data_IF_609453958913
#
_entry.id   IF_609453958913
#
_cell.length_a   1.000
_cell.length_b   1.000
_cell.length_c   1.000
_cell.angle_alpha   90.00
_cell.angle_beta   90.00
_cell.angle_gamma   90.00
#
_symmetry.space_group_name_H-M   'P 1'
#
loop_
_entity.id
_entity.type
_entity.pdbx_description
1 polymer ?
#
# COMPACT_ATOMS: atom_id res chain seq x y z
N UNK A 1 -14.47 21.79 -6.47
CA UNK A 1 -14.18 20.83 -7.15
C UNK A 1 -15.65 19.90 -6.64
N UNK A 2 -15.75 19.37 -8.27
CA UNK A 2 -16.81 17.87 -8.07
C UNK A 2 -16.78 16.91 -6.72
N UNK A 3 -17.70 16.28 -6.71
CA UNK A 3 -17.24 15.00 -6.25
C UNK A 3 -17.10 13.84 -7.03
N UNK A 4 -16.37 13.96 -7.64
CA UNK A 4 -16.24 12.96 -9.40
C UNK A 4 -15.17 12.17 -8.19
N UNK A 5 -15.99 10.72 -8.81
CA UNK A 5 -14.51 9.25 -8.81
C UNK A 5 -13.40 9.42 -9.54
N UNK A 6 -12.39 9.00 -9.10
CA UNK A 6 -11.32 8.89 -10.64
C UNK A 6 -11.37 7.82 -11.60
N UNK A 7 -11.26 7.83 -12.93
CA UNK A 7 -11.52 7.46 -13.71
C UNK A 7 -10.78 5.94 -14.02
N UNK A 8 -10.10 5.62 -13.22
CA UNK A 8 -8.83 4.50 -13.65
C UNK A 8 -8.46 3.56 -11.94
N UNK A 9 -8.45 2.83 -12.25
CA UNK A 9 -8.34 2.05 -11.47
C UNK A 9 -7.04 1.11 -11.47
N UNK A 10 -6.02 0.80 -10.89
CA UNK A 10 -5.00 0.59 -10.92
C UNK A 10 -4.70 -1.03 -9.68
N UNK A 11 -4.40 -2.32 -10.11
CA UNK A 11 -4.83 -3.39 -9.00
C UNK A 11 -4.04 -4.27 -9.43
N UNK A 12 -3.31 -5.13 -8.48
CA UNK A 12 -2.48 -6.66 -8.54
C UNK A 12 -3.72 -7.66 -8.54
N UNK A 13 -3.54 -8.64 -9.66
CA UNK A 13 -4.60 -9.87 -9.91
C UNK A 13 -3.60 -10.97 -9.47
N UNK A 14 -3.96 -11.69 -8.19
CA UNK A 14 -3.18 -12.35 -7.84
C UNK A 14 -4.33 -13.68 -7.37
N UNK A 15 -3.90 -15.31 -7.62
CA UNK A 15 -4.39 -15.96 -6.89
C UNK A 15 -4.52 -16.32 -5.80
N UNK A 16 -5.68 -16.26 -4.92
CA UNK A 16 -5.11 -16.78 -3.27
C UNK A 16 -4.36 -17.85 -2.87
N UNK A 17 -3.88 -17.42 -1.59
CA UNK A 17 -3.32 -18.58 -0.66
C UNK A 17 -1.88 -18.62 -1.04
N UNK A 18 -0.87 -17.32 -2.33
CA UNK A 18 0.26 -17.77 -1.78
C UNK A 18 0.74 -19.04 -2.85
N UNK A 19 -0.17 -19.88 -2.93
CA UNK A 19 0.08 -20.97 -3.81
C UNK A 19 0.82 -20.69 -5.66
N UNK A 20 0.55 -19.29 -5.76
CA UNK A 20 1.26 -18.93 -7.08
C UNK A 20 1.76 -17.30 -7.48
N UNK A 21 2.51 -17.27 -6.16
CA UNK A 21 2.83 -16.15 -6.46
C UNK A 21 3.45 -15.53 -7.64
N UNK A 22 3.96 -16.36 -8.63
CA UNK A 22 4.67 -15.69 -10.04
C UNK A 22 3.93 -15.99 -10.92
N UNK A 23 2.04 -15.82 -11.06
CA UNK A 23 1.21 -15.69 -11.76
C UNK A 23 0.61 -14.40 -10.97
N UNK A 24 1.55 -13.41 -11.40
CA UNK A 24 0.89 -12.24 -11.14
C UNK A 24 0.20 -11.24 -12.10
N UNK A 25 -0.61 -10.20 -12.28
CA UNK A 25 -0.65 -9.25 -12.87
C UNK A 25 -0.87 -8.23 -12.44
N UNK A 26 -0.71 -6.76 -12.85
CA UNK A 26 -0.32 -5.19 -12.63
C UNK A 26 -1.73 -4.91 -13.53
N UNK A 27 -2.98 -4.32 -13.35
CA UNK A 27 -3.71 -3.88 -14.73
C UNK A 27 -3.92 -2.49 -13.97
N UNK A 28 -4.47 -1.79 -15.02
CA UNK A 28 -4.95 -0.62 -14.68
C UNK A 28 -6.64 -0.96 -15.53
N UNK A 29 -7.75 -0.25 -15.49
CA UNK A 29 -8.93 -0.30 -15.91
C UNK A 29 -9.31 1.11 -15.80
N UNK A 30 -10.04 1.08 -16.65
CA UNK A 30 -11.15 2.66 -16.84
C UNK A 30 -12.17 2.24 -16.30
N UNK A 31 -12.64 2.70 -15.13
CA UNK A 31 -14.10 2.55 -14.60
C UNK A 31 -15.55 2.88 -15.29
N UNK A 32 -14.98 3.55 -16.51
CA UNK A 32 -16.21 4.51 -17.19
C UNK A 32 -16.70 3.67 -18.18
N UNK A 33 -15.88 2.86 -19.05
CA UNK A 33 -15.72 1.90 -20.05
C UNK A 33 -15.04 0.72 -19.28
N UNK A 34 -15.05 0.10 -20.06
CA UNK A 34 -14.72 -1.61 -19.81
C UNK A 34 -13.05 -1.99 -20.37
N UNK A 35 -12.23 -0.70 -20.62
CA UNK A 35 -10.95 -0.98 -20.95
C UNK A 35 -10.20 -1.35 -20.01
N UNK A 36 -9.44 -2.32 -19.87
CA UNK A 36 -8.65 -2.73 -19.44
C UNK A 36 -6.93 -2.81 -20.25
N UNK A 37 -5.97 -2.81 -19.11
CA UNK A 37 -4.83 -2.53 -20.05
C UNK A 37 -3.73 -3.29 -18.76
N UNK A 38 -3.10 -4.16 -19.54
CA UNK A 38 -1.65 -4.68 -18.43
C UNK A 38 -0.78 -3.93 -18.55
N UNK A 39 -0.27 -3.55 -17.22
CA UNK A 39 1.17 -2.63 -16.64
C UNK A 39 2.20 -3.60 -16.55
N UNK A 40 2.08 -4.71 -16.06
CA UNK A 40 3.09 -5.67 -15.34
C UNK A 40 2.39 -6.97 -15.78
N UNK A 41 3.31 -8.14 -16.26
CA UNK A 41 2.82 -9.92 -16.39
C UNK A 41 3.95 -10.31 -16.39
N UNK A 42 3.85 -11.77 -15.64
CA UNK A 42 4.47 -12.59 -14.90
C UNK A 42 4.75 -13.14 -16.71
N UNK A 43 4.30 -13.31 -17.20
CA UNK A 43 4.68 -13.73 -18.65
C UNK A 43 5.81 -13.44 -19.45
N UNK A 44 5.87 -11.81 -18.79
CA UNK A 44 7.12 -10.94 -19.56
C UNK A 44 8.08 -10.84 -18.87
N UNK A 45 8.04 -11.42 -17.09
CA UNK A 45 8.57 -11.29 -16.16
C UNK A 45 9.23 -12.60 -15.52
N UNK A 46 9.07 -13.68 -16.42
CA UNK A 46 9.79 -14.96 -15.90
C UNK A 46 10.41 -14.86 -14.66
N UNK A 47 10.30 -15.79 -13.55
CA UNK A 47 10.73 -16.38 -12.03
C UNK A 47 10.83 -14.65 -11.03
N UNK A 48 9.96 -13.62 -10.99
CA UNK A 48 9.86 -12.35 -10.54
C UNK A 48 8.42 -12.42 -10.15
N UNK A 49 8.49 -11.90 -9.30
CA UNK A 49 7.51 -11.36 -8.40
C UNK A 49 7.34 -9.92 -8.33
N UNK A 50 6.00 -9.14 -9.26
CA UNK A 50 5.47 -7.96 -9.03
C UNK A 50 4.78 -7.78 -7.82
N UNK A 51 4.97 -6.99 -7.33
CA UNK A 51 4.85 -6.70 -5.59
C UNK A 51 3.58 -5.01 -5.99
N UNK A 52 3.99 -4.00 -5.09
CA UNK A 52 3.42 -3.42 -4.77
C UNK A 52 3.01 -2.20 -6.20
N UNK A 53 2.61 -1.69 -6.44
CA UNK A 53 2.47 -0.03 -6.84
C UNK A 53 2.45 1.03 -6.34
N UNK A 54 2.15 2.73 -6.42
CA UNK A 54 1.77 3.20 -5.66
C UNK A 54 1.85 4.47 -6.73
N UNK A 55 0.96 5.51 -6.77
CA UNK A 55 0.73 6.36 -7.64
C UNK A 55 1.00 7.86 -6.31
N UNK A 56 1.97 8.69 -6.63
CA UNK A 56 1.91 10.05 -6.12
C UNK A 56 0.63 11.23 -6.91
N UNK A 57 0.11 11.23 -5.44
CA UNK A 57 -1.23 12.08 -5.62
C UNK A 57 -2.33 11.74 -6.79
N UNK A 58 -2.44 10.42 -6.86
CA UNK A 58 -3.04 10.12 -7.47
C UNK A 58 -2.64 10.41 -9.53
N UNK A 59 -1.84 10.98 -9.48
CA UNK A 59 -1.13 11.38 -10.81
C UNK A 59 -0.62 10.13 -11.52
N UNK A 60 -1.16 9.54 -13.01
CA UNK A 60 -1.08 8.83 -13.66
C UNK A 60 0.71 8.91 -14.22
N UNK A 61 1.34 10.22 -14.27
CA UNK A 61 2.33 10.49 -14.36
C UNK A 61 3.84 10.46 -13.43
N UNK A 62 2.99 10.18 -11.86
CA UNK A 62 4.27 9.97 -11.16
C UNK A 62 3.82 8.33 -10.24
N UNK A 63 4.70 7.48 -10.73
CA UNK A 63 3.95 6.21 -10.05
C UNK A 63 5.57 5.62 -10.13
N UNK A 64 5.28 4.30 -9.17
CA UNK A 64 6.42 3.70 -8.86
C UNK A 64 5.47 1.86 -8.82
N UNK A 65 6.09 0.83 -9.60
CA UNK A 65 6.10 -0.55 -9.50
C UNK A 65 7.50 -1.57 -9.14
N UNK A 66 7.34 -2.20 -7.88
CA UNK A 66 8.73 -3.14 -7.63
C UNK A 66 7.99 -4.70 -8.12
N UNK A 67 9.23 -4.89 -8.63
CA UNK A 67 9.62 -6.20 -9.37
C UNK A 67 10.51 -6.63 -8.81
N UNK A 68 10.46 -7.97 -7.83
CA UNK A 68 11.29 -8.76 -7.07
C UNK A 68 12.01 -9.72 -8.15
N UNK A 69 13.12 -10.42 -7.44
CA UNK A 69 13.58 -11.33 -8.39
C UNK A 69 14.90 -10.84 -8.79
N UNK A 70 15.61 -11.58 -9.20
CA UNK A 70 16.85 -11.45 -9.96
C UNK A 70 17.03 -10.21 -11.38
N UNK A 71 18.24 -9.31 -11.50
CA UNK A 71 17.64 -8.54 -11.37
C UNK A 71 16.72 -7.26 -11.51
N UNK A 72 15.64 -7.90 -10.45
CA UNK A 72 14.75 -6.85 -9.88
C UNK A 72 15.19 -5.41 -9.89
N UNK A 73 14.07 -4.58 -9.71
CA UNK A 73 14.35 -3.42 -8.96
C UNK A 73 12.78 -2.49 -8.97
N UNK A 74 13.05 -1.17 -8.60
CA UNK A 74 11.76 -0.49 -8.90
C UNK A 74 11.69 0.55 -9.57
N UNK A 75 10.37 -0.01 -10.36
CA UNK A 75 10.55 1.21 -11.81
C UNK A 75 9.55 2.34 -11.37
N UNK A 76 10.08 3.56 -11.58
CA UNK A 76 9.78 4.84 -11.70
C UNK A 76 9.47 5.44 -12.66
N UNK A 77 8.21 5.84 -13.35
CA UNK A 77 7.45 6.53 -14.38
C UNK A 77 7.62 7.95 -13.42
N UNK A 78 7.97 8.57 -14.25
CA UNK A 78 7.87 10.53 -14.22
C UNK A 78 7.54 10.93 -15.49
N UNK A 79 6.10 11.19 -15.63
CA UNK A 79 6.17 11.81 -17.06
C UNK A 79 6.14 10.82 -18.35
N UNK A 80 5.85 9.46 -17.84
CA UNK A 80 6.42 8.67 -19.37
C UNK A 80 7.92 8.06 -19.05
N UNK A 81 8.71 8.92 -18.43
CA UNK A 81 10.45 8.05 -18.60
C UNK A 81 10.04 7.20 -17.22
N UNK A 82 10.62 5.79 -17.59
CA UNK A 82 10.37 4.63 -16.93
C UNK A 82 12.17 4.90 -16.50
N UNK A 83 12.24 4.53 -14.99
CA UNK A 83 13.95 4.43 -14.80
C UNK A 83 14.02 3.51 -13.81
N UNK A 84 15.00 2.29 -13.74
CA UNK A 84 15.08 1.33 -13.09
C UNK A 84 15.67 1.86 -11.82
N UNK A 85 15.22 1.52 -10.60
CA UNK A 85 16.31 2.38 -9.31
C UNK A 85 16.80 1.26 -8.46
N UNK A 86 17.51 0.95 -7.86
CA UNK A 86 17.81 0.04 -6.85
C UNK A 86 18.07 0.82 -5.58
N UNK A 87 16.81 0.99 -4.88
CA UNK A 87 16.86 1.46 -3.45
C UNK A 87 17.22 1.14 -2.37
N UNK A 88 18.53 -0.15 -2.80
CA UNK A 88 18.99 -0.59 -1.79
C UNK A 88 20.40 0.11 -1.44
N UNK A 89 20.76 0.25 -0.06
CA UNK A 89 22.13 0.11 0.18
C UNK A 89 22.75 -0.89 1.36
N UNK A 90 24.00 -0.67 1.56
CA UNK A 90 24.45 -1.72 2.58
C UNK A 90 23.83 -2.12 3.58
N UNK A 91 23.60 -0.94 4.72
CA UNK A 91 22.65 -1.08 5.63
C UNK A 91 21.82 -1.44 5.81
N UNK A 92 20.39 -1.63 4.72
CA UNK A 92 19.39 -1.86 4.58
C UNK A 92 18.97 -3.54 4.51
N UNK A 93 18.20 -4.41 5.20
CA UNK A 93 17.49 -5.74 5.68
C UNK A 93 17.40 -6.15 4.28
N UNK A 94 16.56 -5.06 3.40
CA UNK A 94 16.38 -6.27 2.64
C UNK A 94 15.85 -4.75 1.53
N UNK A 95 15.30 -5.32 -0.02
CA UNK A 95 14.94 -4.08 -1.17
C UNK A 95 13.51 -3.30 -0.52
N UNK A 96 13.23 -2.62 -1.10
CA UNK A 96 12.22 -1.57 -1.09
C UNK A 96 11.15 -2.01 -1.24
N UNK A 97 9.58 -2.01 -0.15
CA UNK A 97 8.71 -2.44 -0.34
C UNK A 97 7.85 -0.89 0.04
N UNK A 98 6.69 -1.09 -0.16
CA UNK A 98 5.63 -0.20 0.26
C UNK A 98 5.46 1.38 -0.08
N UNK A 99 5.34 1.85 -1.23
CA UNK A 99 5.94 3.28 -1.69
C UNK A 99 4.88 4.18 -1.26
N UNK A 100 5.33 5.46 -0.59
CA UNK A 100 4.21 6.74 -0.95
C UNK A 100 5.65 7.72 -1.45
N UNK A 101 4.67 8.36 -2.12
CA UNK A 101 5.40 9.88 -3.02
C UNK A 101 5.05 10.78 -1.61
N UNK A 102 6.22 12.03 -1.64
CA UNK A 102 5.79 13.25 -1.20
C UNK A 102 5.05 13.70 -2.01
N UNK A 103 4.70 15.27 -1.65
CA UNK A 103 3.47 15.81 -2.36
C UNK A 103 4.23 17.03 -3.31
N UNK A 104 5.67 16.99 -3.14
CA UNK A 104 6.39 17.32 -4.17
C UNK A 104 6.77 16.16 -5.63
N UNK A 105 6.62 14.87 -5.04
CA UNK A 105 7.64 14.00 -6.15
C UNK A 105 8.04 13.69 -6.26
N UNK A 106 9.48 14.59 -5.54
CA UNK A 106 10.85 14.42 -5.12
C UNK A 106 11.47 13.06 -4.13
N UNK A 107 10.75 13.16 -2.94
CA UNK A 107 10.45 11.54 -2.36
C UNK A 107 9.82 10.92 -2.74
N UNK A 108 10.46 9.65 -2.21
CA UNK A 108 9.27 8.49 -1.91
C UNK A 108 9.74 7.76 -0.76
N UNK A 109 8.80 7.50 0.57
CA UNK A 109 9.47 7.10 1.63
C UNK A 109 8.78 5.44 1.59
N UNK A 110 9.61 4.42 1.92
CA UNK A 110 9.33 2.97 1.94
C UNK A 110 9.64 1.84 2.95
N UNK A 111 9.35 1.00 2.96
CA UNK A 111 9.92 -0.02 3.98
C UNK A 111 10.69 -0.86 3.46
N UNK A 112 11.76 -1.61 4.49
CA UNK A 112 11.91 -2.79 4.13
C UNK A 112 11.82 -3.93 4.97
N UNK A 113 11.57 -4.83 4.46
CA UNK A 113 10.72 -6.14 5.30
C UNK A 113 11.15 -7.60 5.09
N UNK A 114 11.40 -8.17 6.19
CA UNK A 114 11.81 -9.81 6.09
C UNK A 114 10.72 -10.41 6.81
N UNK A 115 9.72 -11.18 5.99
CA UNK A 115 8.61 -11.36 6.07
C UNK A 115 8.94 -13.15 6.26
N UNK A 116 7.87 -13.70 7.45
CA UNK A 116 7.80 -15.06 7.31
C UNK A 116 6.66 -15.38 7.35
N UNK A 117 6.05 -16.12 6.03
CA UNK A 117 4.52 -17.07 6.23
C UNK A 117 4.16 -17.78 7.19
N UNK A 118 3.38 -17.79 8.24
CA UNK A 118 3.06 -18.98 8.96
C UNK A 118 1.96 -19.80 8.29
N UNK A 119 1.71 -21.20 8.34
CA UNK A 119 0.68 -21.71 7.69
C UNK A 119 0.23 -22.71 8.98
N UNK A 120 -1.35 -22.07 9.06
CA UNK A 120 -2.00 -22.91 10.30
C UNK A 120 -3.19 -24.34 9.77
N UNK A 121 -3.14 -25.18 10.59
CA UNK A 121 -4.27 -26.08 10.21
C UNK A 121 -6.04 -25.88 10.45
N UNK A 122 -6.19 -24.45 11.03
CA UNK A 122 -7.29 -24.21 10.81
C UNK A 122 -7.81 -23.86 9.53
N UNK A 123 -9.31 -23.73 9.72
CA UNK A 123 -10.07 -23.45 8.11
C UNK A 123 -10.09 -22.21 8.57
N UNK A 124 -10.69 -21.24 9.55
CA UNK A 124 -10.57 -19.98 9.24
C UNK A 124 -9.58 -19.18 9.26
N UNK A 125 -8.13 -19.76 9.50
CA UNK A 125 -6.80 -19.15 9.30
C UNK A 125 -5.61 -20.02 9.24
N UNK A 126 -5.89 -20.02 7.81
CA UNK A 126 -4.56 -20.63 7.38
C UNK A 126 -3.43 -20.40 6.76
N UNK A 127 -3.33 -19.38 6.81
CA UNK A 127 -2.16 -18.33 6.68
C UNK A 127 -2.53 -17.20 7.37
N UNK A 128 -0.48 -16.63 8.30
CA UNK A 128 -0.74 -15.65 8.47
C UNK A 128 0.60 -15.44 7.88
N UNK A 129 0.47 -13.98 8.22
CA UNK A 129 2.42 -13.43 7.39
C UNK A 129 2.69 -12.15 8.78
N UNK A 130 3.93 -12.19 9.27
CA UNK A 130 4.49 -11.28 9.98
C UNK A 130 5.73 -10.46 9.65
N UNK A 131 6.28 -9.33 9.66
CA UNK A 131 7.15 -9.20 9.79
C UNK A 131 8.15 -9.36 11.01
N UNK A 132 9.47 -10.14 10.70
CA UNK A 132 10.64 -10.37 11.48
C UNK A 132 11.31 -9.52 11.51
N UNK A 133 11.73 -8.39 10.70
CA UNK A 133 12.23 -7.29 10.77
C UNK A 133 11.81 -6.28 9.27
N UNK A 134 11.98 -5.18 9.85
CA UNK A 134 11.22 -4.47 8.98
C UNK A 134 11.66 -2.98 9.06
N UNK A 135 12.00 -1.53 8.49
CA UNK A 135 12.62 -0.26 8.62
C UNK A 135 11.66 0.47 8.00
N UNK A 136 11.76 1.65 7.83
CA UNK A 136 11.36 2.50 7.17
C UNK A 136 12.60 3.79 7.12
N UNK A 137 12.60 4.34 5.79
CA UNK A 137 13.47 5.46 4.81
C UNK A 137 12.67 6.15 4.07
N UNK A 138 13.45 7.03 3.22
CA UNK A 138 13.24 7.99 2.09
C UNK A 138 14.00 7.92 1.21
N UNK A 139 13.76 7.84 0.00
CA UNK A 139 14.66 8.28 -0.90
C UNK A 139 14.48 9.54 -1.63
N UNK A 140 15.60 10.57 -1.72
CA UNK A 140 15.83 11.67 -2.26
C UNK A 140 15.84 10.94 -4.32
N UNK A 141 14.60 11.06 -4.99
CA UNK A 141 14.60 10.86 -6.12
C UNK A 141 15.86 11.96 -7.44
N UNK A 142 16.02 12.77 -7.21
CA UNK A 142 16.88 13.88 -7.30
C UNK A 142 18.17 13.69 -7.51
N UNK A 143 18.64 13.10 -6.57
CA UNK A 143 20.08 13.11 -5.91
C UNK A 143 20.31 11.45 -5.71
N UNK A 144 19.35 10.95 -6.18
CA UNK A 144 19.81 9.34 -5.25
C UNK A 144 20.43 8.81 -3.99
N UNK A 145 20.02 9.26 -3.18
CA UNK A 145 20.15 9.31 -1.61
C UNK A 145 19.18 8.79 -0.93
N UNK A 146 19.75 7.61 -0.14
CA UNK A 146 18.96 7.29 1.02
C UNK A 146 19.20 7.97 2.37
N UNK A 147 17.70 8.33 3.12
CA UNK A 147 17.61 9.26 4.10
C UNK A 147 16.68 7.94 5.27
N UNK A 148 17.73 7.95 6.39
CA UNK A 148 17.28 7.10 7.41
C UNK A 148 17.63 8.44 8.95
N UNK A 149 16.74 7.62 9.76
CA UNK A 149 16.80 7.81 10.91
C UNK A 149 16.51 6.81 11.84
N UNK A 150 17.58 6.57 13.32
CA UNK A 150 17.54 6.07 14.44
C UNK A 150 16.04 5.42 14.67
N UNK A 151 14.92 6.83 14.43
CA UNK A 151 13.65 6.42 15.03
C UNK A 151 12.54 5.90 13.80
N UNK A 152 13.47 5.26 12.76
CA UNK A 152 12.78 4.90 11.91
C UNK A 152 13.32 3.88 11.36
N UNK A 153 14.42 3.04 12.17
CA UNK A 153 15.34 1.84 11.50
C UNK A 153 15.64 1.23 12.97
N UNK A 154 15.18 0.94 13.73
CA UNK A 154 15.33 1.01 15.27
C UNK A 154 15.35 -0.60 15.57
N UNK A 155 16.51 -1.38 15.39
CA UNK A 155 16.78 -3.17 15.73
C UNK A 155 15.63 -3.60 16.53
N UNK A 156 14.53 -2.38 17.75
CA UNK A 156 14.13 -3.23 18.67
C UNK A 156 12.73 -2.94 18.50
N UNK A 157 12.52 -2.66 17.34
CA UNK A 157 11.17 -2.04 16.74
C UNK A 157 11.03 -3.04 15.41
N UNK A 158 9.99 -2.92 14.78
CA UNK A 158 9.36 -3.06 13.23
C UNK A 158 8.98 -1.81 12.75
N UNK A 159 9.27 -1.11 11.80
CA UNK A 159 8.45 -0.11 11.59
C UNK A 159 8.20 -0.61 10.18
N UNK A 160 6.93 -0.16 9.44
CA UNK A 160 6.24 -0.14 8.41
C UNK A 160 5.39 0.20 7.91
N UNK A 161 4.62 0.17 6.53
CA UNK A 161 4.11 1.32 5.84
C UNK A 161 3.83 2.46 5.90
N UNK A 162 5.03 3.16 5.41
CA UNK A 162 5.25 4.33 5.47
C UNK A 162 4.29 5.49 4.70
N UNK A 163 3.77 6.72 4.79
CA UNK A 163 3.32 7.40 3.57
C UNK A 163 3.62 8.82 4.33
N UNK A 164 3.49 9.73 3.01
CA UNK A 164 3.91 11.49 3.43
C UNK A 164 2.42 12.09 3.71
N UNK A 165 2.54 12.97 5.03
CA UNK A 165 1.55 13.75 4.67
C UNK A 165 1.31 14.71 3.68
N UNK A 166 0.20 15.21 3.18
CA UNK A 166 -0.04 16.38 1.90
C UNK A 166 0.48 17.38 2.07
N UNK A 167 0.90 18.02 3.14
CA UNK A 167 2.09 18.94 3.29
C UNK A 167 3.24 18.43 3.23
N UNK A 168 3.82 17.66 3.22
CA UNK A 168 5.16 16.74 3.03
C UNK A 168 6.08 17.09 4.64
N UNK A 169 5.32 17.88 5.73
CA UNK A 169 6.16 17.83 7.08
C UNK A 169 6.08 16.67 7.72
N UNK A 170 5.60 15.75 7.40
CA UNK A 170 5.59 14.30 8.20
C UNK A 170 5.74 12.96 7.35
N UNK A 171 6.40 12.38 8.09
CA UNK A 171 5.86 10.97 7.32
C UNK A 171 5.20 10.13 8.84
N UNK A 172 4.39 9.63 8.19
CA UNK A 172 3.09 8.40 8.98
C UNK A 172 3.76 7.41 8.63
N UNK A 173 4.16 5.90 9.80
CA UNK A 173 3.89 4.81 9.38
C UNK A 173 3.34 4.14 10.89
N UNK A 174 3.74 2.53 10.30
CA UNK A 174 3.29 1.92 11.61
C UNK A 174 4.20 1.14 12.52
N UNK A 175 4.68 1.22 13.77
CA UNK A 175 5.57 0.67 14.67
C UNK A 175 5.21 -0.17 15.89
N UNK A 176 5.89 -1.27 16.06
CA UNK A 176 5.45 -2.26 16.72
C UNK A 176 6.39 -2.58 17.52
N UNK A 177 6.97 -2.90 18.72
CA UNK A 177 8.03 -3.27 19.63
C UNK A 177 8.07 -5.13 19.26
N UNK A 178 9.04 -5.15 18.89
CA UNK A 178 9.85 -6.64 18.56
C UNK A 178 9.34 -7.81 19.53
N UNK A 179 9.48 -7.31 20.86
CA UNK A 179 8.92 -8.21 22.64
C UNK A 179 7.70 -9.17 21.46
N UNK A 180 7.22 -8.29 20.48
CA UNK A 180 5.82 -8.56 20.52
C UNK A 180 5.68 -10.55 19.50
N UNK A 181 6.73 -10.73 19.08
CA UNK A 181 7.22 -11.78 18.05
C UNK A 181 7.75 -13.00 19.16
N UNK A 182 7.70 -12.72 20.73
CA UNK A 182 8.22 -13.68 21.33
C UNK A 182 7.03 -14.56 22.06
N UNK A 183 5.86 -13.91 21.72
CA UNK A 183 4.48 -14.00 22.16
C UNK A 183 4.06 -15.46 21.62
N UNK A 184 3.46 -16.57 21.67
CA UNK A 184 3.29 -18.02 21.19
C UNK A 184 2.70 -18.07 19.80
N UNK A 185 1.76 -17.13 19.93
CA UNK A 185 0.41 -17.02 19.08
C UNK A 185 0.36 -15.63 18.31
N UNK A 186 1.86 -14.74 18.23
CA UNK A 186 1.84 -13.44 17.86
C UNK A 186 0.58 -12.25 18.22
N UNK A 187 0.04 -12.97 19.37
CA UNK A 187 -1.16 -12.18 19.42
C UNK A 187 -0.90 -10.32 20.18
N UNK A 188 0.90 -10.73 21.13
CA UNK A 188 1.29 -9.45 21.19
C UNK A 188 2.03 -8.53 20.50
N UNK A 189 1.81 -8.95 19.45
CA UNK A 189 2.52 -8.28 18.32
C UNK A 189 1.38 -7.17 17.62
N UNK A 190 1.54 -5.89 17.94
CA UNK A 190 0.27 -4.71 18.09
C UNK A 190 1.42 -3.43 17.11
N UNK A 191 0.76 -3.05 16.22
CA UNK A 191 1.47 -1.84 15.86
C UNK A 191 0.41 -0.73 15.87
N UNK A 192 1.68 0.63 16.55
CA UNK A 192 0.93 1.95 16.03
C UNK A 192 1.20 2.53 15.12
N UNK A 193 0.26 3.67 15.13
CA UNK A 193 -0.19 4.17 14.15
C UNK A 193 0.96 5.98 14.97
N UNK A 194 1.92 5.97 13.95
CA UNK A 194 2.99 7.36 14.47
C UNK A 194 3.37 8.25 13.29
N UNK A 195 3.45 9.28 13.78
CA UNK A 195 4.42 10.27 12.80
C UNK A 195 5.54 10.50 13.26
N UNK A 196 6.27 11.25 12.48
CA UNK A 196 7.90 11.88 12.38
C UNK A 196 7.58 12.82 11.39
N UNK A 197 8.30 14.02 11.93
CA UNK A 197 8.56 15.18 11.16
C UNK A 197 9.29 14.98 10.22
N UNK A 198 9.32 15.54 8.86
CA UNK A 198 10.28 15.64 7.97
C UNK A 198 10.17 17.35 6.93
N UNK A 199 11.22 17.34 7.04
CA UNK A 199 11.68 18.77 6.05
C UNK A 199 12.11 18.25 4.99
N UNK A 200 11.22 18.78 3.64
CA UNK A 200 11.63 18.40 2.65
C UNK A 200 12.57 19.42 1.37
N UNK A 201 12.74 20.50 2.29
CA UNK A 201 14.24 21.26 1.94
C UNK A 201 15.36 20.99 2.04
N UNK A 202 15.43 20.17 3.43
CA UNK A 202 16.87 19.71 4.04
C UNK A 202 16.91 18.26 3.48
N UNK A 203 15.87 17.45 3.43
CA UNK A 203 15.43 16.06 3.24
C UNK A 203 15.88 15.12 4.79
N UNK A 204 15.68 15.34 5.58
CA UNK A 204 15.85 15.34 7.23
C UNK A 204 14.56 14.99 7.77
N UNK A 205 14.75 13.77 8.15
CA UNK A 205 13.63 13.43 9.59
C UNK A 205 14.27 14.61 11.20
N UNK A 206 12.74 14.46 11.80
CA UNK A 206 13.10 15.05 12.96
C UNK A 206 13.23 13.84 14.45
N UNK A 207 13.51 14.46 14.93
CA UNK A 207 14.35 14.19 16.21
C UNK A 207 12.84 13.45 17.33
N UNK A 208 11.44 13.52 16.97
CA UNK A 208 10.59 13.20 18.37
C UNK A 208 9.53 12.74 17.11
N UNK A 209 8.94 11.41 17.72
CA UNK A 209 7.47 10.76 17.22
C UNK A 209 6.53 10.98 17.78
N UNK A 210 5.22 10.76 17.51
CA UNK A 210 4.10 11.15 18.16
C UNK A 210 3.30 10.14 17.81
N UNK A 211 2.67 9.61 18.75
CA UNK A 211 1.97 8.20 18.68
C UNK A 211 0.40 8.85 18.20
N UNK A 212 -0.34 8.75 17.17
CA UNK A 212 -1.46 9.09 16.97
C UNK A 212 -2.70 7.77 17.43
N UNK A 213 -2.78 6.43 17.38
CA UNK A 213 -3.35 5.99 17.44
C UNK A 213 -2.75 3.99 18.01
N UNK A 214 -3.15 3.97 19.03
CA UNK A 214 -2.92 2.21 19.25
C UNK A 214 -3.32 1.04 20.24
N UNK A 215 -4.82 1.55 19.97
CA UNK A 215 -6.04 0.84 21.14
C UNK A 215 -5.94 -0.99 19.75
N UNK A 216 -5.46 -0.72 18.99
CA UNK A 216 -5.40 -2.22 18.24
C UNK A 216 -4.55 -1.74 17.05
N UNK A 217 -4.19 -3.04 16.48
CA UNK A 217 -3.01 -3.52 15.40
C UNK A 217 -3.16 -2.61 14.06
N UNK A 218 -2.57 -2.10 13.92
CA UNK A 218 -2.57 -1.16 12.82
C UNK A 218 -1.48 -1.33 11.65
N UNK A 219 -2.27 -0.77 9.99
CA UNK A 219 -1.17 -0.73 9.04
C UNK A 219 -2.22 0.20 7.48
N UNK A 220 -1.17 0.14 6.69
CA UNK A 220 -1.54 0.83 5.70
C UNK A 220 -2.53 2.44 5.84
N UNK A 221 -1.57 3.48 6.71
CA UNK A 221 -2.23 4.53 6.74
C UNK A 221 -2.03 5.58 5.22
N UNK A 222 -3.07 5.88 5.09
CA UNK A 222 -3.62 6.60 3.66
C UNK A 222 -4.04 8.28 4.04
N UNK A 223 -3.65 9.13 3.77
CA UNK A 223 -3.75 10.25 4.09
C UNK A 223 -4.52 10.80 3.20
N UNK A 224 -5.40 12.00 3.35
CA UNK A 224 -6.93 12.40 2.40
C UNK A 224 -5.95 13.35 1.42
N UNK A 225 -6.69 13.15 0.60
CA UNK A 225 -6.01 14.50 -0.57
C UNK A 225 -6.18 16.26 0.06
N UNK A 226 -6.98 16.45 1.14
CA UNK A 226 -7.31 17.30 1.66
C UNK A 226 -6.56 17.78 2.78
N UNK A 227 -5.80 16.60 3.68
CA UNK A 227 -4.79 16.36 4.63
C UNK A 227 -6.07 16.26 5.90
N UNK A 228 -7.27 16.10 5.85
CA UNK A 228 -7.73 15.69 6.84
C UNK A 228 -7.62 14.56 7.60
N UNK A 229 -8.02 13.89 7.02
CA UNK A 229 -8.12 12.27 7.23
C UNK A 229 -7.17 11.49 7.66
N UNK A 230 -6.85 10.53 8.06
CA UNK A 230 -6.10 9.48 8.06
C UNK A 230 -7.07 7.69 7.92
N UNK A 231 -6.79 7.16 6.76
CA UNK A 231 -7.45 6.13 6.62
C UNK A 231 -6.50 4.84 7.01
N UNK A 232 -7.02 3.93 7.72
CA UNK A 232 -6.14 3.07 8.21
C UNK A 232 -6.84 1.85 8.35
N UNK A 233 -6.29 0.47 8.16
CA UNK A 233 -6.78 -0.69 8.61
C UNK A 233 -6.43 -0.98 10.01
N UNK A 234 -7.21 -1.83 11.21
CA UNK A 234 -7.07 -2.11 11.63
C UNK A 234 -7.20 -3.95 12.21
N UNK A 235 -6.54 -4.12 12.92
CA UNK A 235 -6.78 -6.02 13.12
C UNK A 235 -6.21 -6.10 14.98
N UNK A 236 -6.67 -7.34 15.37
CA UNK A 236 -6.37 -7.57 16.66
C UNK A 236 -4.89 -7.85 16.87
N UNK A 237 -3.93 -7.80 15.92
CA UNK A 237 -2.32 -8.09 16.44
C UNK A 237 -2.03 -8.20 14.85
N UNK A 238 -0.72 -8.09 14.24
CA UNK A 238 0.12 -8.38 13.32
C UNK A 238 0.07 -6.87 12.36
N UNK A 239 0.19 -7.26 11.04
CA UNK A 239 0.36 -6.00 10.05
C UNK A 239 0.26 -6.72 8.21
N UNK A 240 -0.12 -7.57 8.86
CA UNK A 240 -0.68 -8.02 7.00
C UNK A 240 -2.57 -8.50 7.61
N UNK A 241 -3.38 -7.38 6.98
CA UNK A 241 -4.94 -7.55 7.54
C UNK A 241 -5.43 -8.30 6.49
N UNK A 242 -5.04 -8.55 4.95
CA UNK A 242 -5.49 -9.03 4.33
C UNK A 242 -5.93 -10.89 5.11
N UNK A 243 -4.73 -11.25 5.50
CA UNK A 243 -5.11 -12.80 6.66
C UNK A 243 -5.74 -12.76 7.88
N UNK A 244 -6.36 -11.33 8.59
CA UNK A 244 -6.81 -10.95 9.76
C UNK A 244 -8.49 -10.91 9.10
N UNK A 245 -9.48 -11.76 9.20
CA UNK A 245 -10.54 -11.50 9.25
C UNK A 245 -11.71 -10.79 9.88
N UNK A 246 -10.97 -10.40 10.83
CA UNK A 246 -11.51 -9.44 11.30
C UNK A 246 -10.72 -7.89 11.35
N UNK A 247 -10.21 -7.57 10.41
CA UNK A 247 -9.43 -6.51 10.08
C UNK A 247 -10.59 -6.04 9.21
N UNK A 248 -10.45 -4.13 9.73
CA UNK A 248 -11.51 -3.36 9.75
C UNK A 248 -10.91 -2.07 9.26
N UNK A 249 -11.52 -1.18 8.50
CA UNK A 249 -11.24 0.11 7.88
C UNK A 249 -11.48 1.13 9.39
N UNK A 250 -10.29 1.89 9.58
CA UNK A 250 -10.88 3.04 10.53
C UNK A 250 -10.44 4.41 9.87
N UNK A 251 -11.02 5.04 10.54
CA UNK A 251 -10.56 6.98 9.74
C UNK A 251 -10.22 7.80 11.13
N UNK A 252 -9.39 8.52 10.70
CA UNK A 252 -8.96 9.46 12.17
C UNK A 252 -9.03 10.94 11.63
N UNK A 253 -9.95 11.74 11.87
CA UNK A 253 -9.74 12.97 11.79
C UNK A 253 -8.40 13.71 12.26
N UNK A 254 -7.73 14.34 11.40
CA UNK A 254 -6.27 14.88 12.09
C UNK A 254 -6.10 15.81 12.74
N UNK A 255 -7.30 16.79 12.62
CA UNK A 255 -7.47 18.26 13.51
C UNK A 255 -8.05 17.77 14.82
N UNK A 256 -9.04 16.82 14.79
CA UNK A 256 -9.15 16.42 16.36
C UNK A 256 -9.11 15.43 17.05
N UNK A 257 -8.23 14.95 16.20
CA UNK A 257 -7.84 13.00 17.16
C UNK A 257 -9.30 12.06 16.89
N UNK A 258 -10.31 12.18 16.62
CA UNK A 258 -11.42 11.34 16.69
C UNK A 258 -11.47 10.66 15.55
N UNK A 259 -11.20 9.42 15.64
CA UNK A 259 -11.77 8.12 15.36
C UNK A 259 -13.19 7.32 14.81
N UNK A 260 -13.39 7.21 13.44
CA UNK A 260 -14.39 6.20 13.09
C UNK A 260 -14.43 4.95 12.57
N UNK A 261 -15.14 3.88 13.53
CA UNK A 261 -14.90 2.78 13.23
C UNK A 261 -15.39 2.58 11.89
N UNK A 262 -16.22 3.26 11.08
CA UNK A 262 -16.62 2.63 10.00
C UNK A 262 -17.13 1.60 9.37
N UNK A 263 -18.29 1.47 10.81
CA UNK A 263 -19.31 0.56 10.54
C UNK A 263 -20.13 0.39 9.77
N UNK A 264 -20.74 1.03 8.53
CA UNK A 264 -21.01 0.60 7.55
C UNK A 264 -20.60 1.00 6.51
N UNK A 265 -19.38 0.55 6.28
CA UNK A 265 -18.24 0.15 5.27
C UNK A 265 -17.74 -1.21 5.66
N UNK A 266 -17.05 -1.46 7.37
CA UNK A 266 -17.01 -3.17 7.35
C UNK A 266 -18.09 -3.75 7.52
N UNK A 267 -17.17 -5.31 6.90
CA UNK A 267 -18.09 -6.23 7.37
C UNK A 267 -17.55 -7.38 8.09
N UNK A 268 -18.01 -8.61 8.12
CA UNK A 268 -17.47 -9.72 8.90
C UNK A 268 -16.42 -10.67 8.27
N UNK A 269 -15.84 -9.94 7.40
CA UNK A 269 -14.35 -10.31 6.80
C UNK A 269 -13.81 -9.34 6.35
N UNK A 270 -12.30 -9.75 6.09
CA UNK A 270 -11.20 -8.49 5.91
C UNK A 270 -11.59 -7.67 4.93
N UNK A 271 -11.53 -6.13 5.46
CA UNK A 271 -11.67 -5.20 4.64
C UNK A 271 -10.21 -4.21 4.54
N UNK A 272 -9.57 -4.22 3.30
CA UNK A 272 -8.21 -3.67 4.11
C UNK A 272 -7.77 -3.18 2.28
N UNK A 273 -6.75 -2.84 2.35
CA UNK A 273 -5.77 -2.13 1.22
C UNK A 273 -6.28 -1.23 0.29
N UNK A 274 -6.76 0.43 1.40
CA UNK A 274 -7.41 1.14 0.59
C UNK A 274 -6.50 2.17 -0.29
N UNK A 275 -6.80 2.89 -0.97
CA UNK A 275 -6.55 4.17 -1.44
C UNK A 275 -7.71 5.28 -1.86
N UNK A 276 -7.09 6.54 -1.66
CA UNK A 276 -8.03 8.27 -1.66
C UNK A 276 -8.38 8.07 -2.85
N UNK A 277 -9.11 8.71 -3.67
CA UNK A 277 -9.72 9.30 -4.80
C UNK A 277 -8.55 10.80 -5.03
N UNK A 278 -8.15 11.32 -5.91
CA UNK A 278 -8.24 12.83 -6.04
C UNK A 278 -8.92 13.55 -5.25
N UNK A 279 -10.06 13.75 -5.22
CA UNK A 279 -10.90 14.50 -4.82
C UNK A 279 -11.19 14.51 -3.34
N UNK A 280 -10.57 13.29 -2.56
CA UNK A 280 -10.68 12.73 -1.30
C UNK A 280 -12.58 12.52 -0.86
N UNK A 281 -13.04 12.65 -1.92
CA UNK A 281 -14.74 11.95 -1.60
C UNK A 281 -14.80 10.66 -1.87
N UNK A 282 -13.84 10.21 -2.31
CA UNK A 282 -14.06 8.62 -2.47
C UNK A 282 -12.55 7.61 -2.06
N UNK A 283 -12.73 6.30 -1.58
CA UNK A 283 -11.90 5.82 -1.69
C UNK A 283 -12.20 4.31 -2.12
N UNK A 284 -11.25 3.77 -2.48
CA UNK A 284 -11.20 2.25 -2.67
C UNK A 284 -10.45 1.30 -1.97
N UNK A 285 -11.12 -0.11 -1.74
CA UNK A 285 -10.91 -0.76 -1.01
C UNK A 285 -10.52 -2.33 -1.17
N UNK A 286 -10.00 -3.00 -0.82
CA UNK A 286 -10.06 -4.80 -0.71
C UNK A 286 -10.72 -5.21 0.19
N UNK A 287 -11.84 -6.08 -0.57
CA UNK A 287 -13.16 -6.66 0.49
C UNK A 287 -13.20 -8.21 0.73
N UNK A 288 -13.32 -9.28 1.32
CA UNK A 288 -13.32 -10.23 0.90
C UNK A 288 -14.51 -11.05 1.60
N UNK A 289 -15.39 -9.76 1.90
CA UNK A 289 -16.82 -9.81 2.84
C UNK A 289 -17.69 -10.95 1.93
N UNK A 290 -17.80 -11.27 0.78
CA UNK A 290 -18.59 -12.25 -0.20
C UNK A 290 -18.39 -13.45 0.36
N UNK A 291 -16.74 -13.90 0.07
CA UNK A 291 -16.58 -15.18 0.84
C UNK A 291 -15.26 -15.67 1.77
N UNK A 292 -14.67 -14.94 2.17
CA UNK A 292 -13.78 -14.54 2.73
C UNK A 292 -12.29 -15.42 2.77
N UNK A 293 -12.22 -15.15 1.23
CA UNK A 293 -11.53 -15.72 0.26
C UNK A 293 -10.79 -14.55 -0.77
N UNK A 294 -11.82 -14.23 -1.85
CA UNK A 294 -10.81 -13.87 -2.95
C UNK A 294 -11.42 -12.21 -2.67
N UNK A 295 -10.32 -11.68 -2.51
CA UNK A 295 -10.64 -9.89 -2.35
C UNK A 295 -11.06 -9.02 -3.61
N UNK A 296 -11.95 -8.52 -3.39
CA UNK A 296 -13.14 -7.62 -4.58
C UNK A 296 -12.35 -6.33 -4.18
N UNK A 297 -12.60 -5.26 -5.47
CA UNK A 297 -12.70 -3.77 -4.91
C UNK A 297 -13.80 -3.43 -4.47
N UNK A 298 -13.99 -2.84 -4.08
CA UNK A 298 -15.05 -1.82 -2.81
C UNK A 298 -14.51 -0.08 -3.08
N UNK A 299 -16.14 0.28 -3.58
CA UNK A 299 -15.94 1.50 -3.65
C UNK A 299 -16.50 2.45 -2.66
N UNK A 300 -16.20 3.34 -1.83
CA UNK A 300 -16.99 4.50 -0.98
C UNK A 300 -16.79 5.34 -1.01
N UNK A 301 -18.35 6.23 -1.23
CA UNK A 301 -18.18 7.61 -0.78
C UNK A 301 -18.32 8.50 0.35
N UNK A 302 -17.52 9.58 0.60
CA UNK A 302 -17.51 10.19 1.80
C UNK A 302 -17.83 11.78 1.87
N UNK A 303 -18.90 12.02 2.16
CA UNK A 303 -19.34 13.33 2.11
C UNK A 303 -18.21 14.29 2.80
N UNK A 304 -19.29 15.26 2.62
CA UNK A 304 -18.14 16.93 2.73
C UNK A 304 -17.85 16.85 4.35
N UNK A 305 -19.32 16.19 5.19
CA UNK A 305 -18.88 16.05 6.68
C UNK A 305 -17.84 15.21 7.24
N UNK A 306 -17.13 13.97 6.43
CA UNK A 306 -16.24 13.45 6.16
C UNK A 306 -17.24 11.96 6.88
N UNK A 307 -18.38 11.61 6.14
CA UNK A 307 -19.04 10.55 7.05
C UNK A 307 -19.11 9.83 5.44
N UNK A 308 -18.81 8.61 5.64
CA UNK A 308 -18.72 7.36 4.50
C UNK A 308 -19.73 6.49 4.55
N UNK A 309 -20.23 6.65 3.92
CA UNK A 309 -21.48 5.91 3.21
C UNK A 309 -21.51 4.04 2.37
N UNK A 310 -22.37 3.97 2.43
CA UNK A 310 -22.72 1.79 2.19
C UNK A 310 -21.78 1.92 1.31
N UNK A 311 -20.47 1.00 1.03
CA UNK A 311 -20.26 0.98 -0.30
C UNK A 311 -20.80 -0.41 -1.06
N UNK A 312 -19.93 -0.01 -2.55
CA UNK A 312 -20.69 -1.65 -3.56
C UNK A 312 -19.33 -1.33 -4.74
N UNK A 313 -19.42 -3.02 -4.76
CA UNK A 313 -18.50 -3.54 -5.41
C UNK A 313 -18.00 -2.67 -6.92
N UNK A 314 -17.11 -2.83 -7.56
CA UNK A 314 -16.78 -2.01 -8.45
C UNK A 314 -17.64 -3.44 -10.01
N UNK A 315 -18.58 -2.51 -10.38
CA UNK A 315 -19.33 -3.06 -11.57
C UNK A 315 -18.30 -4.12 -12.33
N UNK A 316 -18.60 -5.04 -12.83
CA UNK A 316 -18.36 -5.75 -14.15
C UNK A 316 -19.57 -5.73 -15.45
N UNK A 317 -19.26 -6.41 -16.40
CA UNK A 317 -19.79 -6.11 -17.71
C UNK A 317 -19.99 -7.19 -17.94
N UNK A 318 -20.10 -8.40 -17.32
CA UNK A 318 -20.69 -9.28 -16.78
C UNK A 318 -20.87 -9.41 -15.47
N UNK A 319 -22.29 -10.00 -15.01
CA UNK A 319 -22.73 -9.57 -13.87
C UNK A 319 -22.71 -10.66 -13.23
N UNK A 320 -22.06 -11.55 -13.55
CA UNK A 320 -21.85 -13.17 -12.56
C UNK A 320 -20.24 -13.27 -12.85
N UNK A 321 -19.32 -12.09 -13.52
CA UNK A 321 -18.34 -11.77 -13.36
C UNK A 321 -17.43 -12.44 -12.19
N UNK A 322 -17.86 -12.00 -11.50
CA UNK A 322 -17.43 -12.72 -9.81
C UNK A 322 -17.76 -13.93 -9.36
N UNK A 323 -18.46 -14.64 -10.06
CA UNK A 323 -19.07 -15.83 -9.65
C UNK A 323 -18.03 -16.71 -9.78
N UNK A 324 -17.45 -16.88 -11.01
CA UNK A 324 -16.38 -17.51 -11.20
C UNK A 324 -14.78 -16.98 -11.67
N UNK A 325 -14.63 -15.58 -10.97
CA UNK A 325 -13.39 -15.18 -10.77
C UNK A 325 -12.46 -15.27 -9.39
N UNK A 326 -11.52 -16.54 -9.67
CA UNK A 326 -10.90 -17.39 -8.94
C UNK A 326 -9.46 -16.54 -8.43
N UNK A 327 -9.45 -15.36 -8.59
CA UNK A 327 -8.28 -14.11 -8.38
C UNK A 327 -8.78 -13.01 -7.20
N UNK A 328 -7.93 -12.51 -6.66
CA UNK A 328 -7.96 -11.74 -5.39
C UNK A 328 -7.65 -10.21 -6.23
N UNK A 329 -8.20 -9.46 -6.20
CA UNK A 329 -8.03 -8.07 -6.55
C UNK A 329 -7.02 -7.07 -5.21
N UNK A 330 -6.25 -6.86 -5.19
CA UNK A 330 -4.86 -6.13 -4.23
C UNK A 330 -4.65 -5.29 -4.10
N UNK A 331 -4.38 -4.34 -3.53
CA UNK A 331 -3.63 -3.11 -3.73
C UNK A 331 -4.56 -2.09 -4.63
N UNK A 332 -5.70 -1.73 -4.21
CA UNK A 332 -6.87 -0.71 -5.67
C UNK A 332 -5.87 0.07 -5.23
N UNK A 333 -5.59 1.00 -6.18
CA UNK A 333 -5.06 2.57 -6.35
C UNK A 333 -5.89 3.24 -7.11
N UNK A 334 -6.49 4.40 -6.99
CA UNK A 334 -7.25 5.30 -7.73
C UNK A 334 -6.10 6.20 -8.72
N UNK A 335 -6.80 6.51 -10.00
CA UNK A 335 -5.54 7.66 -10.56
C UNK A 335 -6.50 8.30 -11.53
N UNK A 336 -6.06 9.51 -11.23
CA UNK A 336 -7.32 10.69 -12.86
C UNK A 336 -7.22 10.05 -14.16
N UNK A 337 -5.97 9.60 -14.56
CA UNK A 337 -5.45 9.06 -16.42
C UNK A 337 -5.28 8.02 -16.28
N UNK A 338 -4.82 7.52 -17.25
CA UNK A 338 -4.03 6.39 -17.47
C UNK A 338 -3.10 6.04 -17.71
N UNK A 339 -2.14 5.38 -16.68
CA UNK A 339 -0.72 5.22 -17.05
C UNK A 339 0.23 5.38 -18.15
N UNK A 340 1.29 6.12 -19.04
CA UNK A 340 1.66 6.19 -20.07
C UNK A 340 2.70 5.06 -20.39
N UNK A 341 2.80 4.13 -19.72
CA UNK A 341 3.42 2.99 -20.05
C UNK A 341 2.30 1.54 -20.20
N UNK A 342 3.17 0.48 -20.45
CA UNK A 342 2.46 -0.92 -20.61
C UNK A 342 3.57 -1.86 -20.17
N UNK A 343 2.82 -3.41 -20.05
CA UNK A 343 4.16 -4.41 -19.83
C UNK A 343 5.39 -4.30 -20.84
N UNK A 344 5.41 -4.24 -21.68
CA UNK A 344 6.31 -4.50 -22.95
C UNK A 344 7.37 -3.09 -22.18
N UNK A 345 7.31 -1.68 -22.24
CA UNK A 345 7.71 -0.56 -21.76
C UNK A 345 8.34 -1.07 -20.12
N UNK A 346 7.85 -1.57 -19.33
CA UNK A 346 8.32 -2.62 -18.24
C UNK A 346 9.32 -3.77 -18.37
N UNK A 347 9.08 -4.10 -19.48
CA UNK A 347 10.16 -5.36 -19.80
C UNK A 347 11.16 -5.08 -20.19
N UNK A 348 11.00 -3.86 -21.06
CA UNK A 348 12.57 -2.73 -21.40
C UNK A 348 13.26 -2.31 -20.56
N UNK A 349 12.50 -1.84 -19.92
CA UNK A 349 13.45 -1.40 -18.90
C UNK A 349 14.31 -1.88 -17.74
N UNK A 350 13.31 -3.05 -17.47
CA UNK A 350 14.09 -4.09 -16.56
C UNK A 350 15.25 -4.75 -17.12
N UNK A 351 15.62 -4.75 -18.18
CA UNK A 351 17.10 -4.85 -18.94
C UNK A 351 18.19 -4.00 -18.43
N UNK A 352 17.54 -3.30 -17.93
CA UNK A 352 18.75 -1.87 -18.10
C UNK A 352 19.34 -2.09 -16.96
N UNK A 353 20.64 -1.83 -16.62
CA UNK A 353 21.21 -1.51 -15.09
C UNK A 353 20.28 -0.26 -14.45
N UNK A 354 20.18 -0.51 -13.56
CA UNK A 354 19.69 0.17 -12.14
C UNK A 354 20.54 1.24 -11.88
N UNK A 355 19.87 2.44 -11.79
CA UNK A 355 20.49 3.57 -10.76
C UNK A 355 20.79 3.05 -9.42
N UNK A 356 21.99 3.03 -8.98
CA UNK A 356 22.17 3.01 -7.41
C UNK A 356 21.86 4.44 -6.83
N UNK A 357 21.46 4.19 -5.80
CA UNK A 357 21.21 4.89 -3.88
C UNK A 357 22.49 4.81 -3.16
N UNK A 358 22.77 5.77 -2.69
CA UNK A 358 23.90 5.90 -1.59
C UNK A 358 23.29 6.50 -0.40
#
# INVERSE_FOLDING_TARGET
MGDSLDAYLTYRLIEPDYEVWNKIQIKQRCIENWQEKILADHNLQENRCMNCHAFGNQDPNLSMVYIRGEGGGAILNRNGKLRKLNLKNANMISSSVYYGFSPSGKYVTFSTNIIIPAFHANADKRLEVYDSKSDVYVADLDNNRIISSPLTSDSTHLETFPTFSLNGKYVYYCVANRKGLESTNLKGLKYSLVRIPFDEKTGSFGTEVDTLYKERSVCHPKISPDGRYCLFTVADYGTFPIWHPEADLYMMDLQTGKVDSLSIVNSEKSDTYHSWSHTGRWFVFASKRDDGLYGKPYFCYVDRQGKAHKPFVLPQREPTFYDDCLKSFNIPELSRGPVPFDAIDIENVMKQEAEKFK
#
